data_IF_634324704305
#
_entry.id   IF_634324704305
#
_cell.length_a   1.000
_cell.length_b   1.000
_cell.length_c   1.000
_cell.angle_alpha   90.00
_cell.angle_beta   90.00
_cell.angle_gamma   90.00
#
_symmetry.space_group_name_H-M   'P 1'
#
loop_
_entity.id
_entity.type
_entity.pdbx_description
1 polymer ?
#
# COMPACT_ATOMS: atom_id res chain seq x y z
N UNK A 1 68.27 28.19 29.05
CA UNK A 1 67.70 27.15 29.41
C UNK A 1 65.98 27.05 28.92
N UNK A 2 64.95 27.15 28.07
CA UNK A 2 64.72 25.74 27.35
C UNK A 2 64.24 26.02 26.29
N UNK A 3 64.69 26.04 24.67
CA UNK A 3 64.88 24.81 24.14
C UNK A 3 63.71 23.94 23.67
N UNK A 4 62.86 24.31 22.42
CA UNK A 4 62.53 23.60 21.06
C UNK A 4 61.02 23.41 21.74
N UNK A 5 59.83 23.73 20.75
CA UNK A 5 59.36 23.49 20.06
C UNK A 5 58.83 23.65 19.04
N UNK A 6 59.51 23.65 18.25
CA UNK A 6 59.76 23.66 16.59
C UNK A 6 59.71 21.85 15.82
N UNK A 7 59.46 21.24 16.19
CA UNK A 7 59.04 19.69 15.78
C UNK A 7 57.37 19.29 15.63
N UNK A 8 56.65 19.73 15.48
CA UNK A 8 55.09 19.17 16.01
C UNK A 8 54.55 19.93 14.24
N UNK A 9 54.66 20.88 13.64
CA UNK A 9 54.34 21.78 12.62
C UNK A 9 54.56 20.80 11.19
N UNK A 10 56.02 20.35 11.33
CA UNK A 10 56.41 20.42 9.55
C UNK A 10 55.87 19.03 9.85
N UNK A 11 55.66 17.87 10.14
CA UNK A 11 54.87 16.01 9.81
C UNK A 11 53.70 16.54 9.40
N UNK A 12 52.75 17.09 9.62
CA UNK A 12 51.41 17.22 9.52
C UNK A 12 51.26 17.23 7.85
N UNK A 13 52.52 19.09 7.45
CA UNK A 13 52.43 19.48 5.85
C UNK A 13 53.16 18.53 4.62
N UNK A 14 53.68 17.66 5.28
CA UNK A 14 54.62 16.72 4.35
C UNK A 14 53.80 15.40 4.08
N UNK A 15 52.51 15.22 4.85
CA UNK A 15 51.65 13.73 4.77
C UNK A 15 50.73 14.17 3.93
N UNK A 16 50.34 15.61 4.16
CA UNK A 16 48.58 16.43 2.97
C UNK A 16 49.24 16.28 1.25
N UNK A 17 50.86 16.57 1.00
CA UNK A 17 51.49 16.68 -0.07
C UNK A 17 51.81 15.34 -0.85
N UNK A 18 52.21 14.54 -0.18
CA UNK A 18 51.99 13.23 -0.74
C UNK A 18 51.12 12.38 -1.61
N UNK A 19 49.45 12.65 -0.60
CA UNK A 19 48.37 12.46 -1.57
C UNK A 19 47.90 13.10 -2.71
N UNK A 20 48.71 14.05 -3.35
CA UNK A 20 48.31 14.89 -4.21
C UNK A 20 49.47 14.38 -5.58
N UNK A 21 50.48 14.00 -5.45
CA UNK A 21 51.29 13.17 -6.33
C UNK A 21 51.12 11.28 -6.12
N UNK A 22 50.54 11.13 -6.98
CA UNK A 22 50.10 9.73 -7.13
C UNK A 22 51.42 8.78 -7.17
N UNK A 23 51.91 8.23 -5.97
CA UNK A 23 52.87 7.12 -5.71
C UNK A 23 52.20 6.07 -5.16
N UNK A 24 52.26 5.14 -5.29
CA UNK A 24 51.95 3.98 -4.66
C UNK A 24 52.87 3.57 -3.63
N UNK A 25 52.11 4.10 -2.26
CA UNK A 25 52.64 3.64 -1.09
C UNK A 25 52.02 2.37 -0.54
N UNK A 26 52.65 1.56 -0.58
CA UNK A 26 52.49 0.23 0.16
C UNK A 26 51.03 -0.05 1.02
N UNK A 27 50.20 -0.89 0.44
CA UNK A 27 48.36 -0.77 0.93
C UNK A 27 48.84 -1.62 2.50
N UNK A 28 50.00 -1.46 3.66
CA UNK A 28 49.94 -2.10 4.53
C UNK A 28 49.30 -1.36 5.57
N UNK A 29 50.69 -0.08 5.83
CA UNK A 29 50.18 1.11 6.59
C UNK A 29 48.58 1.50 6.42
N UNK A 30 48.29 1.58 5.45
CA UNK A 30 46.64 2.25 5.30
C UNK A 30 45.79 1.52 5.91
N UNK A 31 45.78 0.00 5.57
CA UNK A 31 44.75 -0.92 5.92
C UNK A 31 44.63 -0.89 7.39
N UNK A 32 46.25 -0.98 8.07
CA UNK A 32 46.31 -1.05 9.91
C UNK A 32 45.84 0.56 10.04
N UNK A 33 45.84 1.72 9.76
CA UNK A 33 45.20 2.36 10.19
C UNK A 33 43.37 2.96 9.71
N UNK A 34 43.04 2.01 8.55
CA UNK A 34 41.53 2.01 8.46
C UNK A 34 40.55 1.22 9.61
N UNK A 35 41.58 -0.06 9.97
CA UNK A 35 41.06 -1.40 10.97
C UNK A 35 41.01 -0.04 12.14
N UNK A 36 42.01 0.87 12.92
CA UNK A 36 42.26 1.09 14.24
C UNK A 36 40.95 2.17 14.28
N UNK A 37 40.69 2.79 12.86
CA UNK A 37 39.03 3.84 13.35
C UNK A 37 37.93 2.99 13.06
N UNK A 38 37.48 1.54 13.26
CA UNK A 38 36.46 1.02 13.08
C UNK A 38 35.52 1.28 11.98
N UNK A 39 36.57 1.46 10.81
CA UNK A 39 36.08 1.77 9.61
C UNK A 39 35.24 -0.07 9.01
N UNK A 40 33.97 0.12 9.11
CA UNK A 40 33.70 -1.15 8.78
C UNK A 40 33.34 -0.97 7.03
N UNK A 41 33.28 -2.29 6.27
CA UNK A 41 33.45 -2.63 4.80
C UNK A 41 32.48 -1.66 4.44
N UNK A 42 32.23 -0.75 3.38
CA UNK A 42 30.53 -0.71 2.95
C UNK A 42 29.63 -2.35 2.03
N UNK A 43 29.08 -1.80 2.88
CA UNK A 43 27.82 -3.15 2.33
C UNK A 43 27.74 -2.73 1.02
N UNK A 44 27.79 -3.65 0.09
CA UNK A 44 27.52 -3.38 -1.30
C UNK A 44 25.81 -3.39 -0.84
N UNK A 45 25.56 -2.33 -1.23
CA UNK A 45 23.94 -2.54 -0.97
C UNK A 45 23.58 -2.66 -2.65
N UNK A 46 23.43 -4.26 -3.19
CA UNK A 46 22.41 -4.73 -3.70
C UNK A 46 20.95 -4.17 -4.01
N UNK A 47 20.46 -3.39 -4.44
CA UNK A 47 19.05 -2.59 -4.16
C UNK A 47 18.68 -4.00 -4.76
N UNK A 48 17.94 -4.36 -3.68
CA UNK A 48 16.77 -5.49 -4.25
C UNK A 48 15.69 -4.72 -3.82
N UNK A 49 14.64 -5.54 -4.81
CA UNK A 49 13.15 -4.78 -4.42
C UNK A 49 12.87 -4.69 -2.91
N UNK A 50 11.87 -4.07 -2.76
CA UNK A 50 11.52 -3.72 -1.58
C UNK A 50 10.66 -4.83 -1.46
N UNK A 51 11.09 -5.60 -0.04
CA UNK A 51 10.17 -6.67 0.20
C UNK A 51 9.00 -6.20 0.96
N UNK A 52 7.94 -6.27 0.63
CA UNK A 52 7.00 -6.22 0.65
C UNK A 52 6.33 -6.70 2.07
N UNK A 53 6.53 -6.04 3.42
CA UNK A 53 6.46 -7.41 4.04
C UNK A 53 5.03 -7.05 4.73
N UNK A 54 4.70 -7.84 5.22
CA UNK A 54 3.15 -8.16 5.49
C UNK A 54 2.87 -7.10 6.67
N UNK A 55 2.13 -5.86 6.55
CA UNK A 55 1.88 -4.60 7.46
C UNK A 55 1.06 -5.63 8.64
N UNK A 56 1.66 -5.34 9.91
CA UNK A 56 0.65 -5.76 11.25
C UNK A 56 -0.35 -5.45 11.15
N UNK A 57 -1.54 -6.37 11.97
CA UNK A 57 -2.86 -6.00 11.53
C UNK A 57 -3.35 -4.64 12.09
N UNK A 58 -4.44 -4.65 11.85
CA UNK A 58 -5.30 -3.20 12.11
C UNK A 58 -4.51 -2.19 13.71
N UNK A 59 -3.40 -1.36 13.31
CA UNK A 59 -3.19 -0.42 14.29
C UNK A 59 -4.16 0.71 14.94
N UNK A 60 -3.65 0.49 16.15
CA UNK A 60 -4.89 1.99 17.20
C UNK A 60 -4.85 3.38 15.83
N UNK A 61 -3.85 3.54 15.00
CA UNK A 61 -4.30 4.72 14.42
C UNK A 61 -4.91 4.44 13.19
N UNK A 62 -5.37 3.53 12.87
CA UNK A 62 -5.87 3.58 11.90
C UNK A 62 -7.49 3.40 12.15
N UNK A 63 -7.72 4.08 10.60
CA UNK A 63 -8.98 4.99 10.65
C UNK A 63 -9.46 4.13 9.80
N UNK A 64 -10.79 4.00 9.15
CA UNK A 64 -11.71 3.46 8.59
C UNK A 64 -11.43 3.52 7.17
N UNK A 65 -12.01 3.21 6.10
CA UNK A 65 -11.46 2.93 4.68
C UNK A 65 -12.24 4.45 3.93
N UNK A 66 -13.39 5.13 4.19
CA UNK A 66 -13.90 6.26 3.96
C UNK A 66 -13.22 7.80 4.53
N UNK A 67 -12.38 7.32 5.89
CA UNK A 67 -12.35 8.60 6.84
C UNK A 67 -10.82 8.82 6.17
N UNK A 68 -10.40 8.43 5.02
CA UNK A 68 -9.05 8.25 4.10
C UNK A 68 -8.90 9.37 3.30
N UNK A 69 -9.99 9.16 2.71
CA UNK A 69 -10.40 10.14 1.43
C UNK A 69 -11.80 10.74 1.72
N UNK A 70 -12.82 11.04 2.43
CA UNK A 70 -13.93 12.07 2.64
C UNK A 70 -13.51 12.66 3.96
N UNK A 71 -13.12 13.95 3.40
CA UNK A 71 -12.50 15.30 3.92
C UNK A 71 -14.17 15.77 4.94
N UNK A 72 -15.18 15.62 4.16
CA UNK A 72 -16.43 15.85 4.93
C UNK A 72 -17.24 15.08 5.69
N UNK A 73 -17.72 15.34 6.75
CA UNK A 73 -18.86 14.77 7.63
C UNK A 73 -20.42 15.18 7.45
N UNK A 74 -20.62 15.89 6.41
CA UNK A 74 -21.80 16.95 6.28
C UNK A 74 -22.98 15.93 5.64
N UNK A 75 -22.60 14.64 4.54
CA UNK A 75 -23.34 13.62 3.97
C UNK A 75 -23.00 12.39 4.77
N UNK A 76 -24.28 11.48 4.74
CA UNK A 76 -23.32 9.96 5.02
C UNK A 76 -22.58 9.74 3.66
N UNK A 77 -21.32 8.94 4.38
CA UNK A 77 -20.07 8.32 3.19
C UNK A 77 -20.96 7.21 2.34
N UNK A 78 -20.43 7.16 1.05
CA UNK A 78 -20.92 6.03 0.59
C UNK A 78 -20.92 4.86 0.68
N UNK A 79 -20.13 4.26 1.57
CA UNK A 79 -20.56 3.17 2.46
C UNK A 79 -21.71 2.84 3.16
N UNK A 80 -22.27 4.18 3.75
CA UNK A 80 -23.54 4.15 4.64
C UNK A 80 -24.54 4.56 3.65
N UNK A 81 -24.36 5.13 2.68
CA UNK A 81 -25.76 5.00 1.19
C UNK A 81 -25.55 3.74 0.83
N UNK A 82 -25.06 2.82 0.95
CA UNK A 82 -25.23 1.46 0.45
C UNK A 82 -25.67 0.67 1.39
N UNK A 83 -25.09 0.95 2.27
CA UNK A 83 -25.81 -0.28 3.39
C UNK A 83 -27.25 0.31 4.00
N UNK A 84 -27.54 1.51 3.30
CA UNK A 84 -28.95 1.59 3.81
C UNK A 84 -29.79 1.00 2.74
N UNK A 85 -29.60 1.08 1.75
CA UNK A 85 -30.03 0.32 0.60
C UNK A 85 -30.87 -1.07 0.90
N UNK A 86 -32.34 -1.19 1.46
CA UNK A 86 -32.61 -2.59 1.05
C UNK A 86 -32.26 -3.56 0.23
N UNK A 87 -31.89 -4.72 1.02
CA UNK A 87 -31.75 -6.17 0.20
C UNK A 87 -32.92 -6.43 -0.62
N UNK A 88 -32.52 -6.84 -1.93
CA UNK A 88 -33.65 -7.18 -3.34
C UNK A 88 -33.97 -8.71 -3.26
N UNK A 89 -34.99 -9.66 -2.99
CA UNK A 89 -35.60 -10.41 -3.13
C UNK A 89 -35.63 -11.17 -4.58
N UNK A 90 -35.01 -12.01 -5.06
CA UNK A 90 -34.82 -12.51 -6.31
C UNK A 90 -35.25 -13.71 -6.31
N UNK A 91 -36.15 -14.31 -7.28
CA UNK A 91 -37.06 -15.19 -8.03
C UNK A 91 -36.29 -16.38 -8.38
N UNK A 92 -35.66 -16.77 -7.99
CA UNK A 92 -34.32 -18.18 -8.30
C UNK A 92 -33.17 -17.93 -7.89
N UNK A 93 -31.75 -18.80 -7.93
CA UNK A 93 -31.13 -19.50 -7.44
C UNK A 93 -29.79 -18.31 -8.26
N UNK A 94 -29.89 -17.49 -8.94
CA UNK A 94 -28.89 -16.53 -9.60
C UNK A 94 -29.60 -15.23 -10.16
N UNK A 95 -28.75 -14.24 -9.90
CA UNK A 95 -29.02 -12.83 -10.42
C UNK A 95 -28.02 -12.07 -11.60
N UNK A 96 -28.12 -11.25 -12.69
CA UNK A 96 -27.67 -10.56 -12.78
C UNK A 96 -27.68 -9.25 -12.55
N UNK A 97 -26.58 -8.41 -12.28
CA UNK A 97 -26.60 -6.56 -12.07
C UNK A 97 -27.53 -6.11 -13.64
N UNK A 98 -28.12 -6.79 -14.69
CA UNK A 98 -28.97 -6.32 -15.95
C UNK A 98 -30.00 -6.99 -15.56
N UNK A 99 -30.18 -8.03 -14.65
CA UNK A 99 -31.65 -8.26 -14.36
C UNK A 99 -32.42 -7.17 -14.05
N UNK A 100 -34.43 -7.34 -14.37
CA UNK A 100 -34.91 -6.47 -14.40
C UNK A 100 -34.89 -6.09 -12.49
N UNK A 101 -34.70 -4.76 -12.28
CA UNK A 101 -35.21 -4.04 -10.69
C UNK A 101 -33.75 -4.43 -10.07
N UNK A 102 -32.39 -4.67 -11.00
CA UNK A 102 -31.25 -4.92 -10.05
C UNK A 102 -30.74 -3.78 -10.70
N UNK A 103 -28.64 -3.81 -10.95
CA UNK A 103 -28.36 -2.79 -10.65
C UNK A 103 -28.25 -1.69 -12.06
N UNK A 104 -29.02 -1.92 -13.16
CA UNK A 104 -29.08 -1.18 -14.55
C UNK A 104 -30.29 -0.09 -14.38
N UNK A 105 -31.43 -0.86 -14.26
CA UNK A 105 -33.00 -0.25 -13.43
C UNK A 105 -33.04 0.80 -12.66
N UNK A 106 -31.91 0.35 -11.54
CA UNK A 106 -31.77 1.11 -10.12
C UNK A 106 -30.97 2.78 -10.69
N UNK A 107 -29.72 2.27 -11.51
CA UNK A 107 -28.95 3.38 -11.55
C UNK A 107 -28.93 3.69 -13.14
N UNK A 108 -28.83 2.96 -13.56
CA UNK A 108 -28.97 3.36 -15.33
C UNK A 108 -29.39 4.64 -15.34
N UNK A 109 -28.60 5.43 -16.55
CA UNK A 109 -28.94 6.94 -16.74
C UNK A 109 -29.82 6.59 -18.41
N UNK A 110 -30.72 6.97 -18.63
CA UNK A 110 -31.43 6.85 -19.94
C UNK A 110 -31.83 5.69 -20.22
N UNK A 111 -32.14 5.58 -21.48
CA UNK A 111 -32.19 3.79 -22.32
C UNK A 111 -30.92 3.40 -22.56
N UNK A 112 -29.71 3.37 -22.01
CA UNK A 112 -28.40 2.88 -22.91
C UNK A 112 -27.34 3.19 -21.67
N UNK A 113 -27.99 3.63 -20.26
CA UNK A 113 -27.53 3.20 -19.02
C UNK A 113 -26.10 1.96 -19.00
N UNK A 114 -25.05 2.68 -19.03
CA UNK A 114 -23.75 1.95 -18.80
C UNK A 114 -23.34 1.78 -17.23
N UNK A 115 -24.72 0.81 -16.88
CA UNK A 115 -24.71 0.33 -15.37
C UNK A 115 -23.39 -0.43 -15.39
N UNK A 116 -23.13 -1.08 -14.24
CA UNK A 116 -21.76 -2.23 -13.77
C UNK A 116 -22.19 -3.12 -14.79
N UNK A 117 -20.92 -3.98 -15.20
CA UNK A 117 -20.90 -4.27 -16.11
C UNK A 117 -22.09 -6.07 -15.55
N UNK A 118 -22.20 -6.64 -16.66
CA UNK A 118 -23.04 -7.73 -16.72
C UNK A 118 -22.28 -9.47 -15.86
N UNK A 119 -22.72 -8.63 -14.36
CA UNK A 119 -22.14 -9.74 -13.32
C UNK A 119 -22.80 -10.58 -12.89
N UNK A 120 -22.66 -11.75 -12.80
CA UNK A 120 -23.83 -13.14 -12.36
C UNK A 120 -23.44 -13.32 -10.77
N UNK A 121 -24.12 -13.15 -9.63
CA UNK A 121 -24.07 -13.77 -8.67
C UNK A 121 -25.08 -14.89 -8.35
N UNK A 122 -24.81 -16.36 -7.56
CA UNK A 122 -25.34 -17.38 -7.30
C UNK A 122 -26.16 -16.59 -5.61
N UNK A 123 -27.54 -17.04 -5.43
CA UNK A 123 -28.12 -16.69 -4.31
C UNK A 123 -28.45 -17.83 -3.73
N UNK A 124 -27.94 -19.07 -3.96
CA UNK A 124 -28.09 -20.10 -3.08
C UNK A 124 -27.47 -19.96 -1.79
N UNK A 125 -28.26 -20.61 -0.86
CA UNK A 125 -27.73 -20.39 0.45
C UNK A 125 -27.89 -18.91 1.28
N UNK A 126 -28.21 -17.92 0.21
CA UNK A 126 -28.62 -16.09 0.92
C UNK A 126 -30.01 -15.86 1.24
N UNK A 127 -30.08 -15.16 2.25
CA UNK A 127 -31.17 -14.43 2.77
C UNK A 127 -30.94 -13.22 2.89
N UNK A 128 -32.44 -12.80 3.60
CA UNK A 128 -32.41 -11.18 3.99
C UNK A 128 -31.55 -10.70 4.51
N UNK A 129 -31.02 -11.16 5.64
CA UNK A 129 -29.57 -11.09 6.63
C UNK A 129 -28.42 -11.39 6.07
N UNK A 130 -28.24 -12.07 5.28
CA UNK A 130 -26.85 -12.88 4.78
C UNK A 130 -27.39 -12.63 2.78
N UNK A 131 -27.75 -11.37 2.30
CA UNK A 131 -27.33 -11.52 0.83
C UNK A 131 -26.13 -11.45 0.35
N UNK A 132 -26.25 -11.79 -1.00
CA UNK A 132 -24.74 -11.69 -2.15
C UNK A 132 -24.90 -10.12 -2.24
N UNK A 133 -23.66 -9.52 -2.24
CA UNK A 133 -22.94 -7.97 -2.57
C UNK A 133 -22.98 -8.24 -3.93
N UNK A 134 -23.57 -7.33 -4.86
CA UNK A 134 -22.58 -7.08 -6.28
C UNK A 134 -21.50 -5.92 -5.95
N UNK A 135 -20.31 -6.35 -6.33
CA UNK A 135 -19.29 -5.72 -6.27
C UNK A 135 -18.80 -4.68 -6.64
N UNK A 136 -19.93 -4.46 -7.66
CA UNK A 136 -19.76 -2.83 -8.50
C UNK A 136 -20.54 -1.46 -7.56
N UNK A 137 -21.93 -2.32 -7.33
CA UNK A 137 -22.95 -1.44 -7.31
C UNK A 137 -23.25 -1.06 -5.31
N UNK A 138 -22.76 -2.08 -5.12
CA UNK A 138 -23.29 -2.40 -3.40
C UNK A 138 -24.89 -3.13 -2.98
N UNK A 139 -25.14 -3.11 -4.27
CA UNK A 139 -27.13 -3.47 -4.15
C UNK A 139 -26.66 -5.27 -3.10
N UNK A 140 -27.78 -5.35 -2.58
CA UNK A 140 -27.66 -7.03 -2.02
C UNK A 140 -28.55 -7.83 -2.57
N UNK A 141 -28.62 -9.03 -2.79
CA UNK A 141 -29.45 -9.62 -3.71
C UNK A 141 -29.64 -10.95 -2.94
N UNK A 142 -31.32 -11.73 -2.76
CA UNK A 142 -31.12 -13.02 -1.64
C UNK A 142 -32.49 -13.55 -2.37
N UNK A 143 -31.98 -14.77 -2.50
CA UNK A 143 -33.24 -15.63 -3.22
C UNK A 143 -34.57 -15.77 -2.72
N UNK A 144 -36.03 -15.84 -2.86
CA UNK A 144 -36.82 -15.77 -2.42
C UNK A 144 -37.57 -17.52 -2.53
N UNK A 145 -36.61 -18.63 -2.95
CA UNK A 145 -36.84 -19.64 -3.42
C UNK A 145 -37.70 -20.24 -4.35
N UNK A 146 -37.74 -21.22 -4.83
CA UNK A 146 -38.56 -21.94 -6.40
C UNK A 146 -36.95 -21.60 -7.15
N UNK A 147 -36.57 -22.83 -7.60
CA UNK A 147 -35.95 -23.19 -8.49
C UNK A 147 -36.08 -23.25 -9.96
N UNK A 148 -35.93 -23.17 -10.73
CA UNK A 148 -36.04 -23.71 -12.11
C UNK A 148 -36.07 -24.74 -12.41
#
# INVERSE_FOLDING_TARGET
MIARNRALGGVLRRGVDAIKGGEAVEGSLVRVFARALGAKAPVSATVHQPIQTKRPGKLDGDVGHTAKWLDSTAKPSPMEYSAAAEPIGVAGDKVSCDSPGACKDRFGVGEGGLGAPHTYYKLNDTSKEFPAKCKYCGLRFYTLGGGH
#
